data_IF_216837853684
#
_entry.id   IF_216837853684
#
_cell.length_a   1.000
_cell.length_b   1.000
_cell.length_c   1.000
_cell.angle_alpha   90.00
_cell.angle_beta   90.00
_cell.angle_gamma   90.00
#
_symmetry.space_group_name_H-M   'P 1'
#
loop_
_entity.id
_entity.type
_entity.pdbx_description
1 polymer ?
#
# COMPACT_ATOMS: atom_id res chain seq x y z
N UNK A 1 -23.93 54.18 -17.61
CA UNK A 1 -25.18 53.86 -18.29
C UNK A 1 -25.49 52.22 -18.95
N UNK A 2 -26.84 51.54 -18.73
CA UNK A 2 -28.20 51.58 -19.28
C UNK A 2 -27.92 51.53 -20.84
N UNK A 3 -28.66 50.04 -21.37
CA UNK A 3 -29.57 49.24 -21.11
C UNK A 3 -29.01 47.66 -21.12
N UNK A 4 -29.54 46.70 -20.28
CA UNK A 4 -30.79 46.40 -19.84
C UNK A 4 -31.93 45.81 -20.70
N UNK A 5 -31.79 44.45 -21.69
CA UNK A 5 -32.81 43.24 -21.83
C UNK A 5 -32.08 41.83 -22.14
N UNK A 6 -32.61 40.63 -21.75
CA UNK A 6 -34.05 40.28 -21.01
C UNK A 6 -35.04 39.98 -21.38
N UNK A 7 -35.05 38.45 -21.73
CA UNK A 7 -35.95 37.30 -21.90
C UNK A 7 -35.75 36.12 -22.06
N UNK A 8 -36.43 34.73 -21.95
CA UNK A 8 -37.19 34.30 -20.67
C UNK A 8 -38.23 33.34 -21.18
N UNK A 9 -37.93 31.90 -20.39
CA UNK A 9 -39.20 30.76 -21.01
C UNK A 9 -38.61 29.81 -20.06
N UNK A 10 -38.87 29.28 -18.72
CA UNK A 10 -40.13 28.61 -18.71
C UNK A 10 -40.20 27.30 -19.00
N UNK A 11 -40.22 26.40 -17.67
CA UNK A 11 -41.00 25.51 -17.40
C UNK A 11 -41.41 24.47 -15.83
N UNK A 12 -42.99 24.41 -16.09
CA UNK A 12 -43.16 23.36 -15.19
C UNK A 12 -42.22 22.47 -13.40
N UNK A 13 -42.95 22.62 -12.47
CA UNK A 13 -44.02 22.41 -11.56
C UNK A 13 -44.69 21.16 -11.19
N UNK A 14 -44.55 20.31 -10.54
CA UNK A 14 -45.05 19.18 -10.07
C UNK A 14 -44.82 19.35 -8.31
N UNK A 15 -46.07 19.67 -7.69
CA UNK A 15 -46.42 19.37 -6.49
C UNK A 15 -46.67 18.15 -5.35
N UNK A 16 -46.46 17.44 -4.16
CA UNK A 16 -47.39 16.25 -4.13
C UNK A 16 -46.89 16.43 -2.19
N UNK A 17 -47.80 16.22 -1.34
CA UNK A 17 -48.23 15.46 0.17
C UNK A 17 -49.53 15.38 0.41
N UNK A 18 -49.97 14.98 1.29
CA UNK A 18 -49.09 14.43 2.26
C UNK A 18 -49.72 12.75 2.48
N UNK A 19 -49.05 12.02 3.49
CA UNK A 19 -49.88 10.95 4.33
C UNK A 19 -49.39 10.82 6.08
N UNK A 20 -49.97 10.34 6.70
CA UNK A 20 -50.06 10.36 8.07
C UNK A 20 -49.80 8.97 8.53
N UNK A 21 -49.24 8.90 9.94
CA UNK A 21 -49.32 8.15 11.20
C UNK A 21 -48.29 8.02 11.84
N UNK A 22 -48.09 8.37 13.40
CA UNK A 22 -48.41 8.17 14.60
C UNK A 22 -48.50 6.72 15.09
N UNK A 23 -48.02 7.26 16.45
CA UNK A 23 -48.09 5.89 17.72
C UNK A 23 -45.77 5.63 17.68
N UNK A 24 -45.21 5.97 18.77
CA UNK A 24 -45.29 5.80 20.03
C UNK A 24 -45.45 5.05 21.09
N UNK A 25 -44.24 4.81 21.93
CA UNK A 25 -43.86 4.59 23.52
C UNK A 25 -42.34 4.32 23.45
N UNK A 26 -41.34 4.56 24.33
CA UNK A 26 -41.50 4.40 25.65
C UNK A 26 -41.38 2.51 26.04
N UNK A 27 -40.14 2.57 26.60
CA UNK A 27 -38.68 3.27 27.29
C UNK A 27 -38.05 1.68 28.15
N UNK A 28 -37.47 2.42 28.60
CA UNK A 28 -36.49 1.65 29.66
C UNK A 28 -35.81 0.57 29.12
N UNK A 29 -34.33 0.98 29.62
CA UNK A 29 -33.23 0.26 29.92
C UNK A 29 -33.05 0.04 31.69
N UNK A 30 -32.66 -1.01 32.13
CA UNK A 30 -30.91 -1.27 32.71
C UNK A 30 -30.14 -2.20 32.67
N UNK A 31 -28.71 -2.28 32.86
CA UNK A 31 -27.88 -3.26 33.50
C UNK A 31 -27.43 -4.61 32.73
N UNK A 32 -26.79 -4.34 32.35
CA UNK A 32 -25.73 -5.38 31.64
C UNK A 32 -24.37 -5.97 33.05
N UNK A 33 -24.58 -7.39 33.06
CA UNK A 33 -23.44 -7.97 33.43
C UNK A 33 -23.14 -9.62 33.53
N UNK A 34 -21.94 -10.03 33.41
CA UNK A 34 -21.96 -10.68 32.18
C UNK A 34 -22.00 -12.29 32.13
N UNK A 35 -22.67 -12.82 31.81
CA UNK A 35 -23.03 -14.33 31.92
C UNK A 35 -21.71 -15.14 31.57
N UNK A 36 -20.88 -15.86 31.71
CA UNK A 36 -19.98 -16.99 31.29
C UNK A 36 -20.51 -18.51 30.35
N UNK A 37 -20.45 -18.68 29.12
CA UNK A 37 -20.94 -19.41 28.80
C UNK A 37 -19.81 -20.86 28.34
N UNK A 38 -19.64 -21.97 28.89
CA UNK A 38 -18.80 -23.27 28.89
C UNK A 38 -17.79 -23.54 27.65
N UNK A 39 -17.16 -24.22 27.79
CA UNK A 39 -16.47 -24.94 26.16
C UNK A 39 -17.23 -26.61 26.15
N UNK A 40 -18.03 -26.22 25.47
CA UNK A 40 -17.77 -27.83 24.42
C UNK A 40 -18.92 -27.79 23.55
N UNK A 41 -18.31 -27.12 21.93
CA UNK A 41 -19.34 -27.11 21.30
C UNK A 41 -18.78 -26.78 19.71
N UNK A 42 -17.32 -27.41 19.30
CA UNK A 42 -16.70 -27.10 18.14
C UNK A 42 -15.96 -28.52 18.15
N UNK A 43 -17.01 -29.40 16.84
CA UNK A 43 -17.19 -30.35 16.16
C UNK A 43 -18.54 -30.24 15.23
N UNK A 44 -18.74 -30.72 14.32
CA UNK A 44 -19.83 -30.85 12.82
C UNK A 44 -20.92 -29.66 12.65
N UNK A 45 -20.84 -28.52 12.45
CA UNK A 45 -20.94 -27.90 11.77
C UNK A 45 -20.78 -26.88 10.47
N UNK A 46 -19.74 -27.07 10.31
CA UNK A 46 -18.58 -26.20 8.88
C UNK A 46 -18.58 -26.98 7.75
N UNK A 47 -19.49 -27.98 6.95
CA UNK A 47 -19.32 -28.27 5.59
C UNK A 47 -20.42 -27.54 4.68
N UNK A 48 -20.34 -27.06 3.55
CA UNK A 48 -21.66 -26.20 2.70
C UNK A 48 -20.90 -24.88 2.88
N UNK A 49 -21.11 -24.13 1.60
CA UNK A 49 -20.66 -22.88 1.70
C UNK A 49 -19.47 -22.43 1.62
N UNK A 50 -18.79 -22.75 0.99
CA UNK A 50 -17.27 -22.02 0.39
C UNK A 50 -17.77 -22.27 -1.15
N UNK A 51 -18.68 -21.09 -1.92
CA UNK A 51 -18.76 -21.44 -3.77
C UNK A 51 -17.01 -21.15 -3.89
N UNK A 52 -16.51 -21.75 -4.82
CA UNK A 52 -15.37 -21.40 -5.34
C UNK A 52 -15.05 -19.91 -6.21
N UNK A 53 -14.96 -18.21 -5.75
CA UNK A 53 -15.23 -17.48 -6.14
C UNK A 53 -13.52 -18.14 -7.31
N UNK A 54 -14.10 -18.68 -8.29
CA UNK A 54 -13.13 -18.69 -9.89
C UNK A 54 -12.47 -17.59 -10.01
N UNK A 55 -12.03 -16.53 -9.52
CA UNK A 55 -11.49 -15.45 -9.98
C UNK A 55 -10.22 -15.92 -11.32
N UNK A 56 -10.60 -15.84 -12.56
CA UNK A 56 -9.85 -16.43 -13.26
C UNK A 56 -8.26 -15.74 -13.31
N UNK A 57 -7.38 -15.98 -12.61
CA UNK A 57 -6.06 -15.76 -12.56
C UNK A 57 -5.15 -15.12 -13.57
N UNK A 58 -5.74 -15.65 -14.89
CA UNK A 58 -5.57 -15.93 -16.04
C UNK A 58 -5.37 -13.90 -16.76
N UNK A 59 -6.90 -13.41 -16.70
CA UNK A 59 -6.74 -12.11 -16.40
C UNK A 59 -5.47 -10.83 -15.93
N UNK A 60 -5.29 -11.74 -15.25
CA UNK A 60 -3.80 -10.84 -14.12
C UNK A 60 -3.00 -11.36 -14.99
N UNK A 61 -2.53 -11.92 -16.00
CA UNK A 61 -1.44 -12.26 -16.96
C UNK A 61 -1.53 -12.03 -18.41
N UNK A 62 -2.89 -11.54 -18.16
CA UNK A 62 -3.23 -11.28 -20.17
C UNK A 62 -2.39 -9.79 -20.60
N UNK A 63 -2.42 -9.11 -19.14
CA UNK A 63 -1.41 -7.72 -19.54
C UNK A 63 0.29 -7.89 -19.31
N UNK A 64 0.18 -9.40 -18.60
CA UNK A 64 2.02 -9.91 -18.72
C UNK A 64 2.23 -10.33 -20.49
N UNK A 65 1.13 -11.08 -20.95
CA UNK A 65 1.96 -11.97 -22.18
C UNK A 65 2.46 -11.01 -22.94
N UNK A 66 2.21 -9.93 -23.70
CA UNK A 66 2.76 -9.16 -24.31
C UNK A 66 3.80 -8.29 -24.03
N UNK A 67 4.44 -7.92 -23.22
CA UNK A 67 5.70 -7.40 -22.24
C UNK A 67 6.18 -8.59 -22.14
N UNK A 68 6.36 -10.25 -21.56
CA UNK A 68 7.07 -11.02 -21.95
C UNK A 68 7.05 -11.74 -22.87
N UNK A 69 6.28 -11.51 -23.98
CA UNK A 69 6.71 -12.15 -25.05
C UNK A 69 7.71 -11.08 -26.08
N UNK A 70 7.62 -9.58 -25.61
CA UNK A 70 8.97 -8.59 -26.21
C UNK A 70 9.99 -8.87 -25.29
N UNK A 71 9.70 -9.66 -23.97
CA UNK A 71 11.00 -9.63 -23.42
C UNK A 71 11.23 -11.21 -23.93
N UNK A 72 10.79 -12.12 -24.73
CA UNK A 72 11.45 -13.55 -25.08
C UNK A 72 11.59 -13.57 -26.27
N UNK A 73 11.24 -12.74 -26.84
CA UNK A 73 11.40 -12.34 -28.43
C UNK A 73 12.71 -11.71 -28.31
N UNK A 74 13.85 -11.50 -27.56
CA UNK A 74 15.20 -10.69 -27.26
C UNK A 74 15.65 -11.44 -26.36
N UNK A 75 15.92 -12.69 -26.67
CA UNK A 75 16.82 -13.67 -26.04
C UNK A 75 18.00 -13.79 -26.34
N UNK A 76 19.07 -14.08 -25.25
CA UNK A 76 19.47 -14.31 -24.38
C UNK A 76 19.97 -13.73 -23.17
N UNK A 77 19.64 -12.56 -22.82
CA UNK A 77 20.76 -11.71 -21.82
C UNK A 77 19.04 -10.68 -21.08
N UNK A 78 18.23 -11.58 -20.31
CA UNK A 78 17.54 -10.70 -19.50
C UNK A 78 17.52 -10.69 -17.98
N UNK A 79 19.30 -10.37 -17.73
CA UNK A 79 19.57 -9.52 -16.93
C UNK A 79 19.58 -7.91 -16.91
N UNK A 80 18.22 -8.05 -15.89
CA UNK A 80 17.95 -6.51 -15.51
C UNK A 80 19.43 -5.83 -15.10
N UNK A 81 19.88 -5.00 -15.40
CA UNK A 81 21.36 -3.92 -15.25
C UNK A 81 20.78 -3.26 -14.28
N UNK A 82 21.30 -3.97 -13.28
CA UNK A 82 21.78 -3.31 -11.50
C UNK A 82 22.65 -3.56 -11.40
N UNK A 83 23.79 -2.78 -11.79
CA UNK A 83 25.24 -1.91 -11.47
C UNK A 83 25.93 -3.04 -10.56
N UNK A 84 26.55 -4.25 -10.74
CA UNK A 84 27.08 -4.81 -9.84
C UNK A 84 28.18 -4.45 -9.50
N UNK A 85 28.37 -3.66 -7.88
CA UNK A 85 29.30 -3.20 -7.38
C UNK A 85 30.05 -4.53 -6.80
N UNK A 86 30.93 -5.00 -7.57
CA UNK A 86 31.59 -6.17 -6.91
C UNK A 86 32.29 -5.43 -5.55
N UNK A 87 31.84 -6.02 -4.38
CA UNK A 87 31.46 -6.68 -3.17
C UNK A 87 32.78 -7.98 -3.62
N UNK A 88 33.55 -7.40 -3.55
CA UNK A 88 34.96 -8.69 -3.17
C UNK A 88 34.76 -9.41 -2.42
N UNK A 89 35.31 -10.73 -2.81
CA UNK A 89 35.43 -11.89 -2.01
C UNK A 89 36.55 -11.28 -0.42
N UNK A 90 35.71 -10.59 0.34
CA UNK A 90 36.12 -10.62 1.82
C UNK A 90 35.69 -11.81 1.91
N UNK A 91 36.96 -12.70 2.61
CA UNK A 91 36.53 -13.88 3.60
C UNK A 91 35.88 -13.60 5.05
N UNK A 92 34.93 -13.11 5.22
CA UNK A 92 34.43 -12.32 6.67
C UNK A 92 34.69 -13.89 7.72
N UNK A 93 35.36 -13.99 8.27
CA UNK A 93 35.73 -15.02 8.82
C UNK A 93 34.75 -15.93 9.24
N UNK A 94 34.32 -16.95 8.74
CA UNK A 94 33.25 -17.60 9.23
C UNK A 94 33.34 -18.94 10.51
N UNK A 95 32.98 -17.77 11.67
CA UNK A 95 32.68 -18.34 12.68
C UNK A 95 31.95 -19.19 12.52
N UNK A 96 32.38 -20.61 13.72
CA UNK A 96 32.05 -21.64 13.07
C UNK A 96 31.40 -22.25 13.46
N UNK A 97 30.59 -22.92 13.04
CA UNK A 97 29.21 -24.40 13.55
C UNK A 97 27.94 -23.99 13.80
N UNK A 98 26.96 -24.27 13.35
CA UNK A 98 26.07 -25.43 12.64
C UNK A 98 24.80 -24.37 12.21
N UNK A 99 24.25 -25.16 11.30
CA UNK A 99 24.71 -26.17 10.34
C UNK A 99 23.53 -25.78 8.72
N UNK A 100 24.51 -26.26 7.71
CA UNK A 100 24.39 -26.76 6.47
C UNK A 100 23.62 -25.01 6.03
N UNK A 101 23.89 -24.86 5.22
CA UNK A 101 23.55 -23.21 4.44
C UNK A 101 22.42 -23.73 3.67
N UNK A 102 20.87 -23.60 3.57
CA UNK A 102 19.36 -23.81 2.93
C UNK A 102 19.72 -23.78 1.70
N UNK A 103 20.47 -22.75 1.08
CA UNK A 103 20.49 -22.72 -0.37
C UNK A 103 21.48 -24.13 -0.82
N UNK A 104 22.65 -24.14 -0.49
CA UNK A 104 23.29 -25.41 -0.70
C UNK A 104 22.66 -26.89 -0.63
N UNK A 105 21.96 -27.11 0.39
CA UNK A 105 20.76 -28.22 0.66
C UNK A 105 20.21 -28.34 -0.57
N UNK A 106 19.26 -27.05 -0.70
CA UNK A 106 18.23 -27.36 -1.99
C UNK A 106 19.00 -27.80 -3.46
N UNK A 107 19.97 -27.14 -3.44
CA UNK A 107 21.00 -27.48 -4.78
C UNK A 107 21.44 -28.91 -4.83
N UNK A 108 21.77 -29.07 -3.63
CA UNK A 108 22.47 -31.09 -3.35
C UNK A 108 20.98 -31.49 -3.81
N UNK A 109 19.51 -31.45 -2.71
CA UNK A 109 18.56 -32.61 -3.11
C UNK A 109 17.83 -32.40 -4.32
N UNK A 110 17.73 -30.80 -5.30
CA UNK A 110 17.57 -30.98 -6.85
C UNK A 110 18.14 -31.23 -7.42
N UNK A 111 19.88 -31.72 -7.20
CA UNK A 111 20.72 -32.07 -8.15
C UNK A 111 20.90 -33.97 -8.37
N UNK A 112 19.86 -34.47 -7.05
CA UNK A 112 19.28 -35.76 -7.03
C UNK A 112 18.28 -36.31 -8.39
N UNK A 113 17.46 -35.20 -8.72
CA UNK A 113 16.81 -35.70 -9.72
C UNK A 113 17.30 -36.04 -10.93
N UNK A 114 16.83 -36.93 -11.25
CA UNK A 114 17.39 -37.32 -13.33
C UNK A 114 16.71 -36.38 -13.84
N UNK A 115 17.19 -35.90 -14.80
CA UNK A 115 17.18 -35.36 -16.17
C UNK A 115 16.06 -36.69 -17.08
N UNK A 116 14.90 -36.01 -17.73
CA UNK A 116 14.27 -36.32 -18.77
C UNK A 116 14.95 -36.67 -19.99
N UNK A 117 14.52 -37.93 -20.71
CA UNK A 117 14.55 -38.41 -22.03
C UNK A 117 13.53 -37.37 -23.14
N UNK A 118 13.64 -36.65 -23.90
CA UNK A 118 12.47 -36.11 -24.64
C UNK A 118 11.31 -36.86 -25.03
N UNK A 119 11.69 -38.73 -25.39
CA UNK A 119 10.63 -39.09 -25.49
C UNK A 119 9.45 -39.53 -23.51
N UNK A 120 10.53 -39.81 -22.86
CA UNK A 120 10.18 -39.52 -21.40
C UNK A 120 9.22 -38.83 -20.96
N UNK A 121 9.74 -37.40 -21.44
CA UNK A 121 8.78 -36.10 -21.32
C UNK A 121 7.54 -36.11 -22.17
N UNK A 122 7.47 -36.34 -23.33
CA UNK A 122 6.45 -36.49 -24.16
C UNK A 122 5.40 -37.30 -23.34
N UNK A 123 5.72 -38.75 -23.31
CA UNK A 123 5.13 -39.70 -22.78
C UNK A 123 3.94 -39.66 -21.17
N UNK A 124 4.65 -38.94 -20.39
CA UNK A 124 4.26 -37.93 -19.01
C UNK A 124 3.25 -36.82 -19.60
N UNK A 125 3.75 -35.77 -20.37
CA UNK A 125 2.93 -34.95 -20.43
C UNK A 125 1.70 -35.60 -21.09
N UNK A 126 1.73 -36.02 -21.85
CA UNK A 126 0.49 -36.88 -22.64
C UNK A 126 -0.37 -37.20 -21.92
N UNK A 127 0.00 -38.84 -20.55
CA UNK A 127 -0.28 -39.07 -19.36
C UNK A 127 -1.03 -38.12 -18.63
N UNK A 128 -0.56 -36.89 -18.16
CA UNK A 128 -0.85 -35.81 -17.62
C UNK A 128 -2.09 -35.56 -18.26
N UNK A 129 -1.98 -34.73 -19.50
CA UNK A 129 -2.67 -34.19 -20.70
C UNK A 129 -4.44 -35.06 -20.57
N UNK A 130 -4.40 -36.71 -20.74
CA UNK A 130 -4.68 -37.52 -20.57
C UNK A 130 -6.04 -37.63 -19.73
N UNK A 131 -5.34 -38.14 -18.73
CA UNK A 131 -6.00 -38.90 -17.25
C UNK A 131 -5.44 -38.22 -16.20
N UNK A 132 -5.17 -36.28 -16.14
CA UNK A 132 -4.77 -36.27 -14.88
C UNK A 132 -3.76 -36.85 -13.82
N UNK A 133 -2.62 -37.25 -14.03
CA UNK A 133 -1.47 -38.02 -13.72
C UNK A 133 -1.04 -37.57 -12.82
N UNK A 134 -1.25 -37.38 -11.52
CA UNK A 134 -0.61 -36.11 -10.60
C UNK A 134 1.15 -36.87 -10.34
N UNK A 135 1.11 -38.40 -10.42
CA UNK A 135 2.76 -38.65 -10.77
C UNK A 135 3.66 -38.39 -11.64
N UNK A 136 3.19 -38.43 -12.80
CA UNK A 136 3.88 -37.86 -14.33
C UNK A 136 3.90 -36.20 -13.97
N UNK A 137 2.71 -34.92 -13.51
CA UNK A 137 3.18 -34.02 -13.06
C UNK A 137 4.53 -33.96 -11.81
N UNK A 138 4.44 -34.59 -10.82
CA UNK A 138 5.43 -34.48 -9.93
C UNK A 138 6.90 -34.63 -11.04
N UNK A 139 6.94 -35.62 -11.30
CA UNK A 139 7.98 -36.06 -12.38
C UNK A 139 8.66 -35.27 -13.55
N UNK A 140 7.94 -34.69 -13.90
CA UNK A 140 8.08 -33.43 -14.80
C UNK A 140 8.48 -32.48 -13.89
N UNK A 141 7.92 -31.96 -13.23
CA UNK A 141 7.88 -30.75 -12.00
C UNK A 141 9.94 -31.04 -11.85
N UNK A 142 9.96 -31.98 -10.85
CA UNK A 142 11.03 -32.71 -9.81
C UNK A 142 12.11 -32.57 -11.14
N UNK A 143 11.88 -33.00 -12.35
CA UNK A 143 13.29 -33.17 -13.06
C UNK A 143 13.55 -31.41 -13.79
N UNK A 144 12.89 -30.83 -13.60
CA UNK A 144 12.78 -29.68 -14.44
C UNK A 144 13.04 -28.24 -13.26
N UNK A 145 13.19 -28.84 -11.90
CA UNK A 145 13.89 -27.58 -10.77
C UNK A 145 14.86 -27.35 -10.96
N UNK A 146 15.99 -27.76 -11.44
CA UNK A 146 17.15 -26.98 -12.21
C UNK A 146 17.21 -26.09 -13.34
N UNK A 147 16.27 -25.99 -13.81
CA UNK A 147 15.64 -25.23 -14.67
C UNK A 147 15.26 -23.10 -13.69
N UNK A 148 14.39 -24.18 -13.02
CA UNK A 148 14.05 -22.78 -12.09
C UNK A 148 14.92 -22.03 -11.66
N UNK A 149 15.86 -23.00 -10.50
CA UNK A 149 17.47 -22.70 -10.08
C UNK A 149 18.23 -22.20 -11.29
N UNK A 150 18.50 -22.39 -12.45
CA UNK A 150 18.95 -21.06 -13.36
C UNK A 150 18.47 -19.73 -13.99
N UNK A 151 17.06 -19.98 -14.19
CA UNK A 151 16.87 -18.92 -14.35
C UNK A 151 16.72 -17.65 -12.98
N UNK A 152 16.31 -18.14 -11.60
CA UNK A 152 16.62 -17.49 -10.80
C UNK A 152 17.77 -16.99 -10.03
N UNK A 153 19.01 -17.35 -10.56
CA UNK A 153 20.13 -17.04 -10.86
C UNK A 153 20.40 -15.73 -11.53
N UNK A 154 19.87 -15.29 -12.70
CA UNK A 154 19.79 -14.34 -13.77
C UNK A 154 19.32 -12.88 -12.99
N UNK A 155 18.41 -13.15 -11.38
CA UNK A 155 17.75 -11.92 -10.94
C UNK A 155 18.07 -11.60 -9.34
N UNK A 156 19.34 -12.48 -8.87
CA UNK A 156 20.00 -12.46 -7.87
C UNK A 156 21.07 -10.78 -7.91
N UNK A 157 21.23 -10.35 -8.67
CA UNK A 157 21.48 -8.91 -8.29
C UNK A 157 20.81 -7.68 -7.61
N UNK A 158 19.26 -8.09 -7.85
CA UNK A 158 18.37 -7.07 -7.29
C UNK A 158 17.61 -7.31 -6.04
N UNK A 159 17.42 -9.26 -5.29
CA UNK A 159 16.83 -9.45 -4.74
C UNK A 159 17.72 -10.49 -3.48
N UNK A 160 17.81 -9.92 -2.24
CA UNK A 160 18.70 -10.69 -1.78
C UNK A 160 18.71 -12.04 -1.27
N UNK A 161 17.33 -12.64 -1.09
CA UNK A 161 16.30 -13.69 -1.18
C UNK A 161 16.53 -14.64 -1.65
N UNK A 162 17.34 -15.64 -2.64
CA UNK A 162 17.06 -16.05 -3.35
C UNK A 162 16.75 -17.56 -3.78
N UNK A 163 16.11 -18.00 -2.28
CA UNK A 163 15.27 -19.03 -1.93
C UNK A 163 13.41 -18.83 -2.31
N UNK A 164 13.31 -17.59 -2.12
CA UNK A 164 12.01 -16.88 -2.87
C UNK A 164 11.88 -16.91 -4.07
N UNK A 165 12.60 -16.48 -4.84
CA UNK A 165 12.77 -16.56 -6.30
C UNK A 165 12.90 -17.98 -6.87
N UNK A 166 13.65 -18.43 -6.26
CA UNK A 166 13.25 -20.24 -6.36
C UNK A 166 11.93 -21.14 -6.36
N UNK A 167 11.24 -20.28 -5.59
CA UNK A 167 9.93 -20.79 -4.83
C UNK A 167 8.81 -20.77 -5.69
N UNK A 168 8.90 -18.50 -6.17
CA UNK A 168 7.75 -18.62 -7.00
C UNK A 168 8.04 -18.95 -8.36
N UNK A 169 9.40 -19.10 -8.83
CA UNK A 169 9.69 -20.00 -10.19
C UNK A 169 8.84 -21.05 -9.90
N UNK A 170 9.09 -21.85 -8.99
CA UNK A 170 8.75 -23.72 -8.86
C UNK A 170 7.03 -23.83 -9.01
N UNK A 171 6.47 -22.11 -8.63
CA UNK A 171 5.06 -22.41 -8.31
C UNK A 171 4.83 -22.04 -10.14
N UNK A 172 5.45 -21.17 -10.84
CA UNK A 172 5.50 -20.83 -12.35
C UNK A 172 5.63 -21.95 -13.43
N UNK A 173 6.87 -22.76 -12.64
CA UNK A 173 6.65 -24.37 -13.61
C UNK A 173 5.68 -25.48 -13.20
N UNK A 174 5.37 -25.40 -11.75
CA UNK A 174 3.89 -25.91 -11.67
C UNK A 174 2.67 -25.74 -12.71
N UNK A 175 2.31 -24.05 -12.66
CA UNK A 175 1.26 -23.76 -13.53
C UNK A 175 1.35 -23.60 -15.00
N UNK A 176 3.07 -23.64 -15.33
CA UNK A 176 3.35 -24.28 -16.68
C UNK A 176 3.27 -25.74 -17.24
N UNK A 177 3.38 -26.69 -16.15
CA UNK A 177 3.11 -28.23 -16.82
C UNK A 177 1.78 -28.35 -16.37
N UNK A 178 1.01 -27.63 -15.75
CA UNK A 178 -0.46 -27.62 -15.69
C UNK A 178 -0.81 -27.24 -17.33
N UNK A 179 -0.41 -26.20 -18.14
CA UNK A 179 -1.15 -26.03 -19.35
C UNK A 179 -0.29 -26.31 -20.71
N UNK A 180 0.83 -27.12 -19.81
CA UNK A 180 1.72 -27.57 -21.39
C UNK A 180 1.67 -28.53 -22.42
N UNK A 181 0.99 -28.52 -23.42
CA UNK A 181 0.72 -29.11 -24.67
C UNK A 181 1.57 -29.83 -25.43
N UNK A 182 2.27 -31.17 -25.07
CA UNK A 182 3.49 -31.80 -25.80
C UNK A 182 3.28 -32.10 -27.64
N UNK A 183 1.96 -32.06 -27.62
CA UNK A 183 1.35 -31.87 -29.82
C UNK A 183 2.04 -30.62 -30.01
N UNK A 184 2.30 -29.68 -29.47
CA UNK A 184 2.86 -28.72 -30.10
C UNK A 184 4.50 -28.79 -30.29
N UNK A 185 5.34 -29.79 -30.12
CA UNK A 185 5.99 -29.95 -30.45
C UNK A 185 7.39 -29.59 -29.74
N UNK A 186 7.20 -28.47 -29.10
CA UNK A 186 8.51 -27.48 -27.99
C UNK A 186 8.42 -28.46 -26.86
N UNK A 187 10.08 -28.67 -26.66
CA UNK A 187 10.28 -29.24 -25.69
C UNK A 187 9.76 -28.28 -24.18
N UNK A 188 8.62 -28.64 -23.05
CA UNK A 188 8.61 -28.18 -21.79
C UNK A 188 9.94 -27.25 -21.30
N UNK A 189 10.95 -27.66 -20.68
CA UNK A 189 12.08 -26.24 -20.73
C UNK A 189 11.65 -25.12 -21.19
N UNK A 190 11.33 -25.27 -22.26
CA UNK A 190 11.27 -23.69 -23.25
C UNK A 190 10.04 -22.72 -22.99
N UNK A 191 8.99 -23.38 -22.94
CA UNK A 191 7.16 -23.15 -22.52
C UNK A 191 7.32 -22.82 -21.06
N UNK A 192 8.05 -24.07 -20.57
CA UNK A 192 8.15 -23.51 -18.37
C UNK A 192 9.14 -22.59 -18.96
N UNK A 193 10.06 -21.79 -18.95
CA UNK A 193 11.26 -21.21 -18.98
C UNK A 193 10.43 -19.37 -19.14
N UNK A 194 8.82 -18.76 -19.70
CA UNK A 194 8.06 -18.62 -19.78
C UNK A 194 7.49 -17.80 -18.30
N UNK A 195 6.74 -18.65 -18.09
CA UNK A 195 5.91 -19.08 -17.02
C UNK A 195 6.54 -18.48 -15.54
N UNK A 196 8.28 -19.10 -15.47
CA UNK A 196 9.01 -19.24 -14.78
C UNK A 196 9.46 -17.72 -14.35
N UNK A 197 9.97 -17.20 -15.80
CA UNK A 197 10.56 -15.54 -15.41
C UNK A 197 9.41 -14.75 -15.07
N UNK A 198 7.72 -15.28 -15.82
CA UNK A 198 6.63 -14.14 -15.27
C UNK A 198 6.22 -14.13 -14.01
N UNK A 199 6.21 -15.48 -13.02
CA UNK A 199 5.91 -15.51 -12.06
C UNK A 199 7.24 -14.84 -10.99
N UNK A 200 8.59 -15.16 -11.21
CA UNK A 200 9.66 -14.50 -10.54
C UNK A 200 9.49 -13.06 -10.54
N UNK A 201 9.00 -12.11 -12.04
CA UNK A 201 8.92 -10.94 -12.58
C UNK A 201 7.72 -10.38 -11.53
N UNK A 202 6.90 -10.71 -11.59
CA UNK A 202 5.74 -10.85 -10.35
C UNK A 202 5.78 -10.53 -8.79
N UNK A 203 6.59 -11.36 -8.64
CA UNK A 203 7.07 -11.53 -7.40
C UNK A 203 8.01 -10.33 -6.70
N UNK A 204 8.32 -10.29 -7.31
CA UNK A 204 9.49 -8.81 -7.63
C UNK A 204 9.12 -7.36 -7.66
N UNK A 205 8.13 -7.27 -8.36
CA UNK A 205 7.28 -6.53 -8.73
C UNK A 205 6.24 -6.06 -7.47
N UNK A 206 5.73 -6.95 -6.93
CA UNK A 206 4.99 -6.83 -5.55
C UNK A 206 5.51 -6.97 -4.51
N UNK A 207 7.31 -6.97 -4.45
CA UNK A 207 7.99 -6.99 -2.94
C UNK A 207 9.25 -6.45 -3.23
N UNK A 208 9.75 -5.81 -3.94
CA UNK A 208 10.98 -4.85 -4.51
C UNK A 208 11.19 -3.74 -3.24
N UNK A 209 9.81 -3.43 -2.75
CA UNK A 209 9.34 -2.34 -1.74
C UNK A 209 8.60 -3.00 -0.32
N UNK A 210 8.91 -2.50 1.03
CA UNK A 210 8.13 -2.72 1.96
C UNK A 210 6.45 -1.99 1.64
N UNK A 211 6.07 -0.58 1.37
CA UNK A 211 5.85 -0.11 0.89
C UNK A 211 4.95 -0.16 -0.30
N UNK A 212 4.07 -0.73 -0.35
CA UNK A 212 3.20 -1.57 -1.86
C UNK A 212 2.56 -0.49 -2.42
N UNK A 213 2.65 -0.23 -3.75
CA UNK A 213 2.17 0.79 -4.52
C UNK A 213 1.38 0.01 -5.79
N UNK A 214 0.11 0.22 -5.71
CA UNK A 214 -0.58 -0.67 -7.30
C UNK A 214 0.08 -0.06 -8.66
N UNK A 215 0.37 -0.66 -9.11
CA UNK A 215 0.80 -0.65 -10.35
C UNK A 215 0.36 -1.11 -11.69
N UNK A 216 0.33 0.73 -12.44
CA UNK A 216 0.13 0.59 -14.14
C UNK A 216 1.25 -0.47 -14.29
N UNK A 217 0.73 -0.46 -16.05
CA UNK A 217 1.65 -1.01 -17.27
C UNK A 217 2.42 -0.43 -17.57
N UNK A 218 2.30 1.17 -17.60
CA UNK A 218 3.45 1.72 -17.54
C UNK A 218 4.68 1.81 -16.57
N UNK A 219 4.01 1.97 -15.12
CA UNK A 219 5.38 1.44 -14.02
C UNK A 219 5.73 0.07 -14.12
N UNK A 220 5.16 -1.16 -14.95
CA UNK A 220 5.83 -1.95 -15.24
C UNK A 220 6.79 -2.47 -16.24
N UNK A 221 6.25 -1.79 -17.21
CA UNK A 221 7.32 -1.14 -18.00
C UNK A 221 8.21 -0.91 -17.59
N UNK A 222 8.44 0.34 -17.00
CA UNK A 222 9.78 1.01 -16.56
C UNK A 222 10.29 0.40 -15.53
N UNK A 223 9.94 -0.53 -14.73
CA UNK A 223 10.28 -1.09 -13.67
C UNK A 223 11.49 -1.95 -14.11
N UNK A 224 11.75 -2.88 -15.09
CA UNK A 224 11.77 -3.47 -16.24
C UNK A 224 12.60 -3.08 -17.00
N UNK A 225 12.61 -2.10 -17.79
CA UNK A 225 13.24 -1.26 -18.79
C UNK A 225 13.90 -0.10 -18.35
N UNK A 226 13.63 0.95 -17.59
CA UNK A 226 14.41 1.84 -17.23
C UNK A 226 15.51 2.29 -17.04
N UNK A 227 16.10 1.23 -16.14
CA UNK A 227 17.55 1.03 -15.46
C UNK A 227 18.52 0.97 -17.12
N UNK A 228 17.70 -0.52 -17.79
CA UNK A 228 18.85 -0.30 -19.05
C UNK A 228 18.76 0.24 -20.24
N UNK A 229 17.55 1.07 -19.92
CA UNK A 229 17.29 2.52 -21.19
C UNK A 229 18.42 3.29 -20.50
N UNK A 230 18.37 3.60 -19.61
CA UNK A 230 19.57 4.19 -18.81
C UNK A 230 21.03 4.40 -19.04
N UNK A 231 21.31 3.05 -18.77
CA UNK A 231 22.62 2.96 -19.03
C UNK A 231 22.99 2.80 -19.96
N UNK A 232 22.13 2.39 -21.17
CA UNK A 232 22.29 2.35 -22.45
C UNK A 232 22.37 3.62 -23.00
N UNK A 233 21.74 4.53 -22.41
CA UNK A 233 22.27 5.98 -22.70
C UNK A 233 23.29 6.33 -22.07
N UNK A 234 23.56 6.16 -21.03
CA UNK A 234 24.99 7.08 -20.36
C UNK A 234 26.19 6.43 -21.07
N UNK A 235 26.10 4.97 -21.68
CA UNK A 235 27.00 4.79 -22.48
C UNK A 235 26.98 5.16 -23.78
N UNK A 236 26.47 5.76 -24.46
CA UNK A 236 26.55 6.70 -25.60
C UNK A 236 27.02 8.25 -24.92
N UNK A 237 27.25 8.46 -24.02
CA UNK A 237 27.47 9.62 -23.55
C UNK A 237 26.30 10.74 -23.02
N UNK A 238 24.93 10.11 -23.31
CA UNK A 238 23.58 10.94 -23.30
C UNK A 238 23.68 10.92 -21.66
N UNK A 239 23.40 12.01 -21.20
CA UNK A 239 22.50 12.33 -19.69
C UNK A 239 20.92 11.89 -19.64
N UNK A 240 20.80 10.66 -19.11
CA UNK A 240 19.36 10.20 -19.39
C UNK A 240 18.41 11.29 -18.45
N UNK A 241 18.06 12.21 -18.97
CA UNK A 241 17.26 12.96 -18.26
C UNK A 241 15.94 12.00 -18.49
N UNK A 242 14.81 12.56 -17.59
CA UNK A 242 13.40 11.73 -17.61
C UNK A 242 12.75 11.95 -18.82
N UNK A 243 12.64 12.91 -18.88
CA UNK A 243 12.02 13.50 -20.38
C UNK A 243 12.52 12.59 -21.51
N UNK A 244 13.91 12.20 -21.92
CA UNK A 244 14.41 11.15 -23.34
C UNK A 244 13.93 9.82 -22.47
N UNK A 245 13.89 9.51 -21.46
CA UNK A 245 13.43 8.46 -21.05
C UNK A 245 11.84 8.17 -21.58
N UNK A 246 11.32 8.88 -20.59
CA UNK A 246 9.71 8.76 -21.26
C UNK A 246 9.30 8.89 -22.82
N UNK A 247 10.33 9.69 -23.70
CA UNK A 247 10.09 9.52 -25.25
C UNK A 247 10.70 7.90 -25.88
N UNK A 248 11.55 7.66 -24.67
CA UNK A 248 12.28 6.29 -25.58
C UNK A 248 11.66 5.34 -25.28
N UNK A 249 10.84 5.25 -23.69
CA UNK A 249 9.69 4.25 -23.12
C UNK A 249 8.31 4.20 -23.54
N UNK A 250 7.66 5.31 -23.83
CA UNK A 250 6.38 5.63 -24.32
C UNK A 250 5.59 5.45 -23.44
N UNK A 251 5.96 6.62 -22.24
CA UNK A 251 5.24 6.92 -20.88
C UNK A 251 5.40 8.26 -20.43
N UNK A 252 4.47 8.70 -19.59
CA UNK A 252 4.81 9.76 -19.03
C UNK A 252 5.87 10.26 -18.30
N UNK A 253 6.25 11.63 -18.16
CA UNK A 253 7.24 12.18 -17.63
C UNK A 253 7.44 11.68 -16.06
N UNK A 254 5.98 12.09 -15.59
CA UNK A 254 5.63 11.59 -14.19
C UNK A 254 5.97 10.02 -13.98
N UNK A 255 5.82 9.52 -14.67
CA UNK A 255 5.81 8.06 -14.09
C UNK A 255 7.26 8.04 -14.24
N UNK A 256 7.64 8.30 -15.23
CA UNK A 256 9.42 7.62 -14.98
C UNK A 256 10.25 8.53 -13.79
N UNK A 257 10.12 10.01 -13.29
CA UNK A 257 9.98 10.33 -11.90
C UNK A 257 9.64 9.24 -10.73
N UNK A 258 8.87 9.05 -10.39
CA UNK A 258 8.25 8.05 -9.88
C UNK A 258 9.27 6.91 -9.46
N UNK A 259 9.11 6.04 -10.72
CA UNK A 259 10.05 4.87 -10.83
C UNK A 259 11.18 5.64 -10.50
N UNK A 260 12.15 6.00 -10.69
CA UNK A 260 13.09 6.53 -10.34
C UNK A 260 13.44 6.81 -9.38
N UNK A 261 12.62 7.42 -8.61
CA UNK A 261 12.27 7.94 -7.08
C UNK A 261 12.03 6.07 -6.37
N UNK A 262 11.52 5.26 -6.80
CA UNK A 262 11.33 3.99 -6.09
C UNK A 262 12.46 3.12 -5.89
N UNK A 263 13.06 3.44 -7.35
CA UNK A 263 14.30 2.30 -8.24
C UNK A 263 15.58 3.01 -7.15
N UNK A 264 15.80 4.19 -6.85
CA UNK A 264 16.87 4.46 -6.33
C UNK A 264 17.30 4.54 -4.93
N UNK A 265 18.70 4.27 -4.25
CA UNK A 265 18.93 4.22 -3.05
C UNK A 265 18.24 5.48 -1.98
N UNK A 266 17.71 6.36 -2.74
CA UNK A 266 17.16 7.48 -2.00
C UNK A 266 15.57 6.72 -1.64
N UNK A 267 14.94 5.92 -2.34
CA UNK A 267 13.90 5.96 -2.28
C UNK A 267 13.87 4.56 -1.29
N UNK A 268 14.89 4.32 -0.51
CA UNK A 268 15.17 2.72 -0.29
C UNK A 268 14.95 3.35 1.52
N UNK A 269 13.64 2.59 1.92
CA UNK A 269 13.12 2.50 3.21
C UNK A 269 14.48 2.20 4.46
N UNK A 270 14.87 3.63 4.67
CA UNK A 270 15.97 3.47 5.65
C UNK A 270 15.38 2.93 7.19
N UNK A 271 16.63 1.86 7.95
CA UNK A 271 15.49 0.87 9.14
C UNK A 271 16.30 1.71 10.13
N UNK A 272 15.12 2.66 10.85
CA UNK A 272 15.30 3.35 12.34
C UNK A 272 16.07 3.04 13.43
N UNK A 273 16.18 2.16 13.11
CA UNK A 273 17.19 0.99 14.00
C UNK A 273 18.98 1.20 14.41
N UNK A 274 19.15 1.22 12.89
CA UNK A 274 20.67 1.61 12.26
C UNK A 274 21.12 2.75 12.84
N UNK A 275 22.18 2.71 13.10
CA UNK A 275 23.48 3.73 14.01
C UNK A 275 23.41 4.83 13.03
N UNK A 276 23.50 6.07 13.36
CA UNK A 276 23.60 7.11 12.33
C UNK A 276 25.21 7.79 12.00
N UNK A 277 25.90 7.30 13.20
CA UNK A 277 27.33 7.39 13.11
C UNK A 277 28.12 6.12 13.33
N UNK A 278 28.96 5.83 11.88
CA UNK A 278 29.63 4.44 12.04
C UNK A 278 31.12 4.57 12.79
N UNK A 279 31.09 5.94 13.09
CA UNK A 279 32.33 6.13 12.88
C UNK A 279 33.26 5.69 14.46
N UNK A 280 34.37 4.16 14.66
CA UNK A 280 34.86 4.04 16.12
C UNK A 280 35.13 4.91 16.75
N UNK A 281 35.18 6.41 17.21
CA UNK A 281 35.91 6.72 17.89
C UNK A 281 35.39 7.27 19.06
N UNK A 282 35.74 6.71 19.78
CA UNK A 282 35.02 6.23 21.26
C UNK A 282 34.03 5.47 21.81
N UNK A 283 34.13 4.58 22.95
CA UNK A 283 33.63 3.51 23.47
C UNK A 283 32.52 3.92 24.37
N UNK A 284 32.09 5.52 24.56
CA UNK A 284 31.67 6.11 25.50
C UNK A 284 30.14 7.11 25.57
N UNK A 285 30.53 7.02 23.78
CA UNK A 285 28.76 7.93 22.96
C UNK A 285 28.48 6.80 22.89
N UNK A 286 26.37 6.85 22.82
CA UNK A 286 25.93 5.86 22.66
C UNK A 286 25.63 5.99 21.29
N UNK A 287 25.05 4.75 20.96
CA UNK A 287 24.83 3.81 19.43
C UNK A 287 23.52 4.30 18.78
N UNK A 288 23.89 5.47 19.20
CA UNK A 288 22.66 6.27 18.40
C UNK A 288 21.97 6.32 17.31
N UNK A 289 20.72 5.80 17.34
CA UNK A 289 19.76 5.00 16.11
C UNK A 289 18.87 6.38 15.24
N UNK A 290 18.55 6.06 14.35
CA UNK A 290 17.87 6.90 13.62
C UNK A 290 16.16 7.32 14.11
N UNK A 291 15.63 6.31 15.04
CA UNK A 291 15.03 6.71 15.81
C UNK A 291 14.73 7.94 17.01
N UNK A 292 16.34 8.14 17.60
CA UNK A 292 16.65 8.69 18.52
C UNK A 292 16.55 10.60 18.12
N UNK A 293 16.71 10.82 16.98
CA UNK A 293 16.46 12.20 15.97
C UNK A 293 15.34 12.10 15.68
N UNK A 294 13.82 11.62 15.74
CA UNK A 294 12.64 11.73 14.77
C UNK A 294 12.31 12.57 16.66
N UNK A 295 11.75 13.36 15.64
CA UNK A 295 11.19 14.70 16.63
C UNK A 295 9.42 14.37 16.99
N UNK A 296 8.90 13.96 17.87
CA UNK A 296 7.66 13.60 18.51
C UNK A 296 6.69 14.54 18.01
N UNK A 297 5.30 14.81 17.02
CA UNK A 297 4.30 15.73 16.55
C UNK A 297 2.83 15.70 17.66
N UNK A 298 3.87 14.97 19.03
CA UNK A 298 3.00 15.06 20.04
C UNK A 298 3.33 16.48 21.29
N UNK A 299 2.25 17.23 21.38
CA UNK A 299 2.41 18.39 22.45
C UNK A 299 2.96 18.21 23.43
N UNK A 300 3.94 19.17 23.90
CA UNK A 300 4.56 18.70 24.80
C UNK A 300 3.69 19.03 25.84
N UNK A 301 4.42 18.37 27.48
CA UNK A 301 4.23 18.76 28.88
C UNK A 301 3.54 20.18 29.01
N UNK A 302 4.67 21.27 28.86
CA UNK A 302 4.49 22.58 28.73
C UNK A 302 3.02 22.78 28.15
N UNK A 303 2.94 22.89 26.89
CA UNK A 303 1.80 23.38 26.15
C UNK A 303 1.05 22.73 26.29
N UNK A 304 0.41 21.56 26.96
CA UNK A 304 -0.55 20.87 27.61
C UNK A 304 -1.03 21.67 29.26
N UNK A 305 -0.06 21.90 29.71
CA UNK A 305 -0.32 22.83 31.21
C UNK A 305 -0.86 24.40 30.63
N UNK A 306 0.04 24.81 30.04
CA UNK A 306 -0.20 26.29 29.13
C UNK A 306 -1.29 26.10 28.26
N UNK A 307 -1.94 25.33 27.54
CA UNK A 307 -3.96 25.27 26.94
C UNK A 307 -4.53 25.12 28.45
N UNK A 308 -4.28 23.76 29.29
CA UNK A 308 -5.31 24.08 30.38
C UNK A 308 -5.25 25.31 30.93
N UNK A 309 -4.01 25.86 31.74
CA UNK A 309 -4.12 26.97 32.86
C UNK A 309 -5.22 28.51 31.62
N UNK A 310 -4.74 28.47 30.31
CA UNK A 310 -5.49 29.60 29.34
C UNK A 310 -7.03 29.54 29.45
N UNK A 311 -7.40 27.95 29.04
CA UNK A 311 -8.87 27.53 29.34
C UNK A 311 -9.42 27.59 31.04
N UNK A 312 -8.76 27.29 32.06
CA UNK A 312 -9.06 27.62 33.13
C UNK A 312 -9.01 29.16 33.88
N UNK A 313 -8.53 29.79 33.26
CA UNK A 313 -8.44 31.19 33.34
C UNK A 313 -9.39 31.94 32.49
N UNK A 314 -9.72 31.83 31.46
CA UNK A 314 -11.04 31.87 30.34
C UNK A 314 -12.26 31.39 30.94
N UNK A 315 -12.47 29.87 31.97
CA UNK A 315 -13.64 29.78 31.87
C UNK A 315 -13.49 30.62 33.94
N UNK A 316 -12.55 31.19 34.17
CA UNK A 316 -12.64 32.14 35.50
C UNK A 316 -13.56 33.58 34.78
N UNK A 317 -13.11 33.90 34.07
CA UNK A 317 -13.87 35.20 33.14
C UNK A 317 -15.20 35.12 32.95
N UNK A 318 -15.25 34.13 32.14
CA UNK A 318 -16.89 33.66 31.83
C UNK A 318 -17.90 34.09 32.65
N UNK A 319 -18.05 33.78 34.07
CA UNK A 319 -18.82 33.90 34.71
C UNK A 319 -19.48 35.58 35.08
N UNK A 320 -18.23 36.79 34.43
CA UNK A 320 -18.42 37.90 34.72
C UNK A 320 -18.92 38.79 33.20
N UNK A 321 -18.23 37.86 32.05
CA UNK A 321 -19.22 38.04 30.78
C UNK A 321 -20.48 38.15 31.11
N UNK A 322 -20.89 37.01 31.33
CA UNK A 322 -22.13 36.47 31.43
C UNK A 322 -23.02 36.95 31.68
N UNK A 323 -22.83 38.28 32.92
CA UNK A 323 -23.57 39.03 33.05
C UNK A 323 -23.90 40.59 33.08
N UNK A 324 -22.88 40.64 31.85
CA UNK A 324 -22.65 41.73 30.52
C UNK A 324 -23.69 41.09 29.39
N UNK A 325 -23.91 40.30 29.22
CA UNK A 325 -24.77 39.30 28.04
C UNK A 325 -26.06 39.16 28.00
N UNK A 326 -27.04 39.80 26.94
CA UNK A 326 -28.34 39.96 27.07
C UNK A 326 -28.61 37.85 27.27
N UNK A 327 -30.00 37.45 27.38
CA UNK A 327 -30.69 36.32 27.62
C UNK A 327 -30.29 35.35 26.39
N UNK A 328 -30.76 35.89 25.47
CA UNK A 328 -30.60 35.65 24.04
C UNK A 328 -29.14 35.48 23.70
N UNK A 329 -27.90 36.25 24.25
CA UNK A 329 -26.78 36.50 23.54
C UNK A 329 -25.96 35.21 24.38
N UNK A 330 -26.15 35.31 26.09
CA UNK A 330 -25.93 34.28 26.81
C UNK A 330 -26.54 32.90 26.13
N UNK A 331 -27.69 32.78 25.92
CA UNK A 331 -27.90 31.48 25.40
C UNK A 331 -27.24 30.81 23.97
N UNK A 332 -27.03 31.98 22.93
CA UNK A 332 -26.10 31.83 21.99
C UNK A 332 -24.63 30.86 22.20
N UNK A 333 -23.98 31.85 23.45
CA UNK A 333 -22.84 31.64 23.91
C UNK A 333 -22.91 29.99 24.58
N UNK A 334 -23.69 29.73 25.44
CA UNK A 334 -24.07 28.48 25.93
C UNK A 334 -24.15 27.28 25.08
N UNK A 335 -25.09 27.22 24.36
CA UNK A 335 -25.68 26.14 23.87
C UNK A 335 -24.93 26.23 22.19
N UNK A 336 -23.91 26.90 21.79
CA UNK A 336 -23.24 27.03 20.61
C UNK A 336 -21.61 27.41 20.40
N UNK A 337 -21.36 27.85 21.17
CA UNK A 337 -19.81 28.63 21.58
C UNK A 337 -18.99 27.93 22.78
N UNK A 338 -19.72 27.62 23.69
CA UNK A 338 -19.06 26.21 24.82
C UNK A 338 -19.55 25.17 25.12
N UNK A 339 -20.41 24.97 23.92
CA UNK A 339 -20.80 22.97 24.63
C UNK A 339 -19.87 22.39 23.41
N UNK A 340 -20.05 21.39 23.78
CA UNK A 340 -19.21 19.85 23.19
C UNK A 340 -19.78 19.52 21.87
N UNK A 341 -20.87 20.14 22.27
CA UNK A 341 -21.91 19.16 21.37
C UNK A 341 -22.35 20.86 20.77
N UNK A 342 -21.84 21.16 19.12
CA UNK A 342 -22.57 22.99 19.11
C UNK A 342 -23.61 23.13 18.47
N UNK A 343 -24.62 23.01 18.53
CA UNK A 343 -25.93 23.12 18.07
C UNK A 343 -25.84 23.99 16.44
N UNK A 344 -26.22 23.69 15.43
CA UNK A 344 -26.80 24.55 14.20
C UNK A 344 -27.19 25.92 14.50
N UNK A 345 -27.09 26.75 14.22
CA UNK A 345 -27.44 28.41 13.42
C UNK A 345 -28.81 28.11 13.27
N UNK A 346 -29.23 26.70 12.87
CA UNK A 346 -31.35 26.36 12.29
C UNK A 346 -31.63 25.90 13.44
N UNK A 347 -31.40 25.33 14.36
CA UNK A 347 -31.78 24.82 15.53
C UNK A 347 -31.60 25.76 16.86
N UNK A 348 -30.61 26.21 16.67
CA UNK A 348 -30.90 27.94 17.21
C UNK A 348 -31.89 29.43 17.54
N UNK A 349 -31.76 29.20 15.83
CA UNK A 349 -32.87 30.16 15.22
C UNK A 349 -34.12 29.97 15.81
N UNK A 350 -34.62 28.53 15.41
CA UNK A 350 -36.11 27.87 15.63
C UNK A 350 -36.50 27.74 17.21
N UNK A 351 -35.35 27.17 17.60
CA UNK A 351 -35.81 27.22 19.20
C UNK A 351 -35.64 28.65 19.93
N UNK A 352 -35.60 29.79 19.33
CA UNK A 352 -35.81 31.09 20.49
C UNK A 352 -36.75 32.08 19.02
N UNK A 353 -37.45 31.84 17.90
CA UNK A 353 -38.06 32.19 17.11
C UNK A 353 -37.17 33.28 16.57
N UNK A 354 -35.93 32.97 16.05
CA UNK A 354 -35.25 33.89 14.89
C UNK A 354 -35.21 33.68 13.46
N UNK A 355 -34.08 34.35 13.24
CA UNK A 355 -34.07 33.74 11.66
C UNK A 355 -32.92 33.15 11.84
N UNK A 356 -32.14 32.38 10.62
CA UNK A 356 -30.49 31.94 11.12
C UNK A 356 -29.91 32.75 10.86
N UNK A 357 -29.81 33.67 10.22
CA UNK A 357 -28.86 35.19 10.06
C UNK A 357 -29.17 35.81 10.93
N UNK A 358 -30.18 36.20 11.65
CA UNK A 358 -29.92 36.68 13.11
C UNK A 358 -29.60 35.96 14.10
N UNK A 359 -29.33 34.78 14.07
CA UNK A 359 -28.96 34.14 15.04
C UNK A 359 -27.11 34.14 14.76
N UNK A 360 -26.81 34.29 13.72
CA UNK A 360 -25.40 34.27 13.20
C UNK A 360 -25.20 35.84 13.39
N UNK A 361 -25.93 36.87 13.36
CA UNK A 361 -25.56 38.49 13.63
C UNK A 361 -25.04 38.77 15.27
N UNK A 362 -26.27 37.45 16.00
CA UNK A 362 -25.78 37.86 17.57
C UNK A 362 -24.19 37.12 17.60
N UNK A 363 -24.15 35.84 17.33
CA UNK A 363 -23.45 35.25 17.41
C UNK A 363 -21.46 35.60 16.93
N UNK A 364 -22.03 36.80 15.77
CA UNK A 364 -20.22 37.51 15.87
C UNK A 364 -20.45 38.51 16.67
N UNK A 365 -21.84 39.15 17.31
CA UNK A 365 -21.83 40.45 18.02
C UNK A 365 -21.31 39.89 19.32
N UNK A 366 -21.64 38.38 19.74
CA UNK A 366 -21.03 37.82 21.28
C UNK A 366 -19.38 37.63 21.36
N UNK A 367 -19.28 37.18 19.90
CA UNK A 367 -17.19 36.99 19.74
C UNK A 367 -16.44 38.90 19.86
N UNK A 368 -17.47 39.69 19.33
CA UNK A 368 -16.87 41.14 19.11
C UNK A 368 -16.68 41.55 20.59
N UNK A 369 -17.82 41.46 21.33
CA UNK A 369 -17.84 42.10 22.98
C UNK A 369 -16.81 41.14 23.81
N UNK A 370 -16.98 39.55 23.65
CA UNK A 370 -15.65 38.92 24.09
C UNK A 370 -14.58 39.76 24.13
N UNK A 371 -14.28 39.48 22.60
CA UNK A 371 -12.64 40.11 22.58
C UNK A 371 -12.70 41.29 22.97
N UNK A 372 -13.81 42.40 23.04
CA UNK A 372 -13.59 44.10 23.96
C UNK A 372 -13.50 43.98 25.60
N UNK A 373 -14.10 42.63 25.56
CA UNK A 373 -14.26 42.06 27.56
C UNK A 373 -12.74 41.59 27.58
N UNK A 374 -12.40 40.65 26.99
CA UNK A 374 -10.46 40.39 27.56
C UNK A 374 -9.96 41.21 27.26
N UNK A 375 -9.62 42.09 26.50
CA UNK A 375 -9.31 43.43 25.87
C UNK A 375 -9.00 44.29 26.80
N UNK A 376 -10.11 44.99 27.47
CA UNK A 376 -10.35 45.29 29.09
C UNK A 376 -9.93 45.12 30.03
N UNK A 377 -9.16 43.90 29.95
CA UNK A 377 -8.51 42.80 31.18
C UNK A 377 -7.35 42.43 30.60
N UNK A 378 -6.54 43.06 29.63
CA UNK A 378 -5.15 42.84 28.88
C UNK A 378 -4.52 41.33 28.98
N UNK A 379 -5.68 40.71 28.41
CA UNK A 379 -5.85 39.50 27.73
C UNK A 379 -4.84 39.83 26.20
N UNK A 380 -3.77 38.92 25.72
CA UNK A 380 -2.93 38.83 24.05
C UNK A 380 -4.63 38.46 23.37
N UNK A 381 -4.37 38.63 22.57
CA UNK A 381 -5.54 38.58 21.58
C UNK A 381 -5.59 38.99 19.90
#
# INVERSE_FOLDING_TARGET
>A
MRKTTKKSGQKQSVSKQPRTKKGAKTGITPALEPEIMPKNKILASVEDTIEPEDHDFTEEFEDVEPMVEELATSAPNTALPVKAESHDLVETELGAVSSTDPLRRYLEEVRQYSLLDPQEEFSLALKLKEKGDIEAARRLVTANLRLVVKIALEYRSIYSNLLDLIQEGNIGLMKAVSKFDPTKGARLGYYASWWIRSYILKYLLDNFRLVKIGTTQAQKKLFYHLLREKERLEAQGLLAGPKLLAEKLDVREKDVVEMEQRLSARGTEMPLDAPVFSSRSTEAEGRATHLDFLVSENQSAEEVLEQRQLLNLLKGELPEFEKRLNEKEFRILKERLLSEEPKTLQEVADNYGLTRERARQIEARVIEKLREFLSERGWPL
#
